data_IF_101252223306
#
_entry.id   IF_101252223306
#
_cell.length_a   1.000
_cell.length_b   1.000
_cell.length_c   1.000
_cell.angle_alpha   90.00
_cell.angle_beta   90.00
_cell.angle_gamma   90.00
#
_symmetry.space_group_name_H-M   'P 1'
#
loop_
_entity.id
_entity.type
_entity.pdbx_description
1 polymer ?
#
# COMPACT_ATOMS: atom_id res chain seq x y z
N UNK A 1 17.72 -26.07 3.81
CA UNK A 1 18.17 -25.49 4.08
C UNK A 1 17.89 -25.21 3.17
N UNK A 2 17.84 -24.61 3.73
CA UNK A 2 17.75 -24.10 3.45
C UNK A 2 18.33 -23.30 3.84
N UNK A 3 17.86 -23.19 3.49
CA UNK A 3 18.23 -22.84 3.20
C UNK A 3 18.11 -21.32 3.64
N UNK A 4 18.13 -21.03 3.36
CA UNK A 4 18.75 -20.53 3.69
C UNK A 4 18.59 -18.90 3.50
N UNK A 5 19.59 -18.48 2.09
CA UNK A 5 19.30 -17.10 1.56
C UNK A 5 18.19 -16.84 1.50
N UNK A 6 17.73 -17.52 0.48
CA UNK A 6 16.36 -16.64 0.16
C UNK A 6 15.48 -16.52 1.67
N UNK A 7 15.28 -16.93 2.73
CA UNK A 7 14.97 -17.02 3.29
C UNK A 7 14.75 -15.00 4.03
N UNK A 8 16.09 -14.94 3.55
CA UNK A 8 16.50 -13.55 3.99
C UNK A 8 16.10 -12.07 3.47
N UNK A 9 15.51 -12.99 2.01
CA UNK A 9 15.08 -11.89 1.54
C UNK A 9 13.70 -11.50 1.73
N UNK A 10 12.86 -12.43 2.19
CA UNK A 10 11.42 -11.82 2.97
C UNK A 10 11.58 -10.98 3.71
N UNK A 11 12.55 -10.78 4.34
CA UNK A 11 13.05 -9.70 5.83
C UNK A 11 13.05 -8.01 5.54
N UNK A 12 13.42 -8.22 4.04
CA UNK A 12 13.26 -6.22 3.61
C UNK A 12 12.17 -5.70 3.83
N UNK A 13 11.34 -6.15 3.58
CA UNK A 13 9.44 -5.43 3.93
C UNK A 13 8.61 -6.39 4.48
N UNK A 14 7.88 -5.78 5.18
CA UNK A 14 6.61 -6.54 5.95
C UNK A 14 5.52 -5.51 5.86
N UNK A 15 4.52 -6.36 5.84
CA UNK A 15 2.89 -5.62 5.46
C UNK A 15 2.06 -6.05 6.39
N UNK A 16 1.60 -5.15 6.97
CA UNK A 16 0.75 -5.68 7.86
C UNK A 16 -0.68 -5.40 7.05
N UNK A 17 -1.76 -5.68 6.99
CA UNK A 17 -2.80 -6.24 5.93
C UNK A 17 -4.05 -6.07 7.22
N UNK A 18 -4.92 -4.97 6.85
CA UNK A 18 -6.37 -4.90 7.59
C UNK A 18 -7.50 -5.28 6.54
N UNK A 19 -8.21 -6.18 6.73
CA UNK A 19 -9.57 -5.80 5.99
C UNK A 19 -10.22 -5.11 6.50
N UNK A 20 -11.34 -4.57 6.54
CA UNK A 20 -12.52 -4.12 7.43
C UNK A 20 -13.97 -3.92 6.38
N UNK A 21 -13.50 -4.28 5.20
CA UNK A 21 -14.60 -4.83 4.47
C UNK A 21 -15.49 -6.46 4.48
N UNK A 22 -15.34 -6.55 3.49
CA UNK A 22 -16.06 -8.01 2.99
C UNK A 22 -15.02 -9.32 3.08
N UNK A 23 -15.31 -10.35 3.87
CA UNK A 23 -14.40 -11.43 3.51
C UNK A 23 -13.37 -11.49 2.01
N UNK A 24 -14.17 -11.36 1.43
CA UNK A 24 -13.81 -11.79 -0.22
C UNK A 24 -12.72 -11.31 -0.31
N UNK A 25 -12.45 -9.81 -0.11
CA UNK A 25 -10.85 -8.64 -0.04
C UNK A 25 -10.08 -9.45 0.86
N UNK A 26 -10.31 -10.89 1.84
CA UNK A 26 -9.44 -11.02 2.11
C UNK A 26 -8.28 -11.67 1.52
N UNK A 27 -8.25 -11.88 0.51
CA UNK A 27 -7.54 -12.43 -1.32
C UNK A 27 -6.33 -11.60 -1.29
N UNK A 28 -6.32 -10.37 -0.74
CA UNK A 28 -5.92 -9.03 -1.75
C UNK A 28 -4.10 -8.86 -0.45
N UNK A 29 -4.24 -9.78 0.68
CA UNK A 29 -3.06 -9.83 1.44
C UNK A 29 -2.32 -10.08 0.57
N UNK A 30 -2.25 -11.57 0.10
CA UNK A 30 -0.86 -12.01 -0.36
C UNK A 30 -0.92 -11.61 -1.89
N UNK A 31 -1.80 -10.90 -2.41
CA UNK A 31 -1.83 -10.69 -4.04
C UNK A 31 -0.69 -8.83 -3.64
N UNK A 32 -1.10 -7.95 -2.32
CA UNK A 32 -0.29 -6.93 -2.06
C UNK A 32 1.09 -6.94 -2.10
N UNK A 33 1.37 -8.06 -1.00
CA UNK A 33 2.43 -8.47 -0.22
C UNK A 33 3.32 -8.41 -1.66
N UNK A 34 3.14 -9.77 -2.68
CA UNK A 34 3.81 -9.84 -3.98
C UNK A 34 4.52 -8.71 -4.64
N UNK A 35 3.15 -7.79 -4.59
CA UNK A 35 3.41 -6.41 -5.43
C UNK A 35 4.26 -5.77 -4.75
N UNK A 36 4.10 -5.44 -3.63
CA UNK A 36 5.22 -4.40 -2.54
C UNK A 36 6.65 -5.34 -2.60
N UNK A 37 6.93 -6.78 -2.72
CA UNK A 37 8.15 -7.20 -3.10
C UNK A 37 8.42 -6.91 -4.54
N UNK A 38 8.20 -7.05 -5.57
CA UNK A 38 7.84 -6.54 -7.02
C UNK A 38 8.43 -4.94 -6.84
N UNK A 39 8.14 -3.98 -6.49
CA UNK A 39 8.06 -3.14 -6.73
C UNK A 39 9.69 -2.63 -5.81
N UNK A 40 9.64 -3.62 -4.86
CA UNK A 40 10.99 -3.51 -3.62
C UNK A 40 12.07 -3.73 -4.59
N UNK A 41 11.95 -5.05 -5.32
CA UNK A 41 13.13 -5.65 -6.43
C UNK A 41 13.79 -4.69 -7.39
N UNK A 42 12.29 -4.24 -8.23
CA UNK A 42 12.40 -3.44 -9.17
C UNK A 42 13.24 -1.75 -8.99
N UNK A 43 12.96 -1.17 -7.92
CA UNK A 43 13.11 0.08 -7.24
C UNK A 43 14.77 -0.28 -6.64
N UNK A 44 15.21 -1.55 -6.86
CA UNK A 44 16.67 -1.70 -6.06
C UNK A 44 16.32 -1.48 -4.46
N UNK A 45 15.36 -1.35 -3.65
CA UNK A 45 15.34 -0.98 -2.29
C UNK A 45 15.80 -1.96 -0.87
N UNK A 46 16.18 -1.94 -0.39
CA UNK A 46 17.04 -3.18 0.18
C UNK A 46 16.87 -2.58 1.87
N UNK A 47 16.62 -1.98 1.97
CA UNK A 47 15.95 -1.40 3.76
C UNK A 47 14.86 -1.92 4.12
N UNK A 48 15.10 -2.50 5.07
CA UNK A 48 13.54 -3.01 5.69
C UNK A 48 12.52 -2.13 5.92
N UNK A 49 11.60 -2.14 5.59
CA UNK A 49 10.51 -1.15 5.71
C UNK A 49 8.86 -2.39 6.13
N UNK A 50 8.19 -1.67 7.00
CA UNK A 50 7.14 -1.99 7.33
C UNK A 50 6.25 -1.24 6.82
N UNK A 51 5.27 -2.00 5.82
CA UNK A 51 4.13 -0.79 5.77
C UNK A 51 2.61 -1.42 6.18
N UNK A 52 1.47 -0.29 5.94
CA UNK A 52 0.42 -0.64 6.55
C UNK A 52 -0.72 -0.82 5.60
N UNK A 53 -1.75 -1.60 5.79
CA UNK A 53 -2.58 -1.36 4.05
C UNK A 53 -4.09 -1.77 5.07
N UNK A 54 -4.84 -0.74 5.03
CA UNK A 54 -6.04 -1.05 5.05
C UNK A 54 -7.06 -1.45 3.41
N UNK A 55 -8.08 -2.15 3.91
CA UNK A 55 -9.12 -1.97 2.72
C UNK A 55 -10.42 -1.42 4.08
N UNK A 56 -11.08 -0.31 3.87
CA UNK A 56 -12.40 0.24 4.26
C UNK A 56 -13.31 0.56 3.19
N UNK A 57 -14.71 1.05 3.74
CA UNK A 57 -15.86 1.47 2.83
C UNK A 57 -15.56 2.97 2.78
N UNK A 58 -16.49 3.63 2.24
CA UNK A 58 -16.93 4.90 1.49
C UNK A 58 -16.84 5.74 2.89
N UNK A 59 -17.61 5.34 3.44
CA UNK A 59 -17.27 6.19 4.67
C UNK A 59 -16.66 6.36 5.69
N UNK A 60 -15.84 5.35 5.81
CA UNK A 60 -14.61 5.38 6.41
C UNK A 60 -13.34 6.32 6.11
N UNK A 61 -13.19 6.03 4.71
CA UNK A 61 -12.17 7.05 4.38
C UNK A 61 -12.37 8.05 3.78
N UNK A 62 -13.88 8.40 3.70
CA UNK A 62 -14.22 10.07 3.54
C UNK A 62 -13.61 10.49 5.19
N UNK A 63 -14.48 9.85 5.81
CA UNK A 63 -13.92 10.52 7.40
C UNK A 63 -12.51 11.05 7.57
N UNK A 64 -11.56 10.29 7.15
CA UNK A 64 -10.39 10.08 7.56
C UNK A 64 -9.47 11.37 6.35
N UNK A 65 -10.49 11.50 4.99
CA UNK A 65 -10.01 12.40 4.45
C UNK A 65 -10.55 13.71 4.65
N UNK A 66 -11.35 14.13 5.26
CA UNK A 66 -11.76 14.82 5.82
C UNK A 66 -11.20 15.45 7.09
N UNK A 67 -10.60 14.59 7.72
CA UNK A 67 -10.00 14.92 8.87
C UNK A 67 -8.79 15.16 8.89
N UNK A 68 -8.02 14.62 7.98
CA UNK A 68 -6.47 14.42 7.83
C UNK A 68 -5.71 15.64 6.34
N UNK A 69 -6.60 15.26 5.57
CA UNK A 69 -6.51 16.06 4.35
C UNK A 69 -7.44 17.53 3.93
N UNK A 70 -8.37 17.32 5.07
CA UNK A 70 -9.42 18.33 4.89
C UNK A 70 -10.20 18.52 3.59
N UNK A 71 -10.24 17.57 2.82
CA UNK A 71 -11.37 17.50 1.53
C UNK A 71 -12.39 16.54 2.11
N UNK A 72 -13.58 17.16 2.09
CA UNK A 72 -14.72 16.67 2.32
C UNK A 72 -15.86 15.81 1.19
N UNK A 73 -14.56 14.49 0.98
CA UNK A 73 -15.16 12.90 0.14
C UNK A 73 -14.52 12.29 0.12
N UNK A 74 -15.39 11.24 0.06
CA UNK A 74 -14.67 9.62 -0.40
C UNK A 74 -13.46 9.78 -1.15
N UNK A 75 -12.52 9.31 -1.22
CA UNK A 75 -11.65 9.21 -2.33
C UNK A 75 -11.12 7.44 -2.42
N UNK A 76 -10.21 6.96 -3.78
CA UNK A 76 -10.01 5.96 -3.83
C UNK A 76 -9.37 4.90 -3.03
N UNK A 77 -8.16 6.09 -2.86
CA UNK A 77 -7.01 5.58 -2.24
C UNK A 77 -5.80 6.93 -1.24
N UNK A 78 -6.15 6.72 0.24
CA UNK A 78 -5.03 7.12 0.71
C UNK A 78 -4.04 7.03 1.39
N UNK A 79 -2.76 7.37 0.84
CA UNK A 79 -1.59 7.07 1.42
C UNK A 79 -0.67 8.51 2.37
N UNK A 80 -0.07 7.67 3.36
CA UNK A 80 0.67 8.52 4.36
C UNK A 80 1.62 8.42 4.57
N UNK A 81 3.29 9.30 3.75
CA UNK A 81 4.14 8.91 3.60
C UNK A 81 4.87 9.37 5.39
N UNK A 82 5.53 8.18 5.69
CA UNK A 82 6.15 8.77 7.31
C UNK A 82 7.90 9.15 7.36
N UNK A 83 8.12 9.00 5.93
CA UNK A 83 9.56 9.83 5.86
C UNK A 83 9.20 10.70 4.59
N UNK A 84 10.10 11.80 5.07
CA UNK A 84 10.19 12.53 3.68
C UNK A 84 11.04 12.38 2.74
N UNK A 85 12.47 11.49 3.37
CA UNK A 85 13.22 10.93 2.19
C UNK A 85 13.76 9.13 2.93
N UNK A 86 12.87 8.74 1.89
CA UNK A 86 13.03 7.30 2.31
C UNK A 86 14.34 6.88 2.29
N UNK A 87 15.51 7.38 2.37
CA UNK A 87 16.90 7.03 2.71
C UNK A 87 16.94 7.08 4.28
N UNK A 88 16.31 7.98 4.52
CA UNK A 88 15.95 7.86 6.08
C UNK A 88 15.83 6.57 6.84
N UNK A 89 16.41 5.95 8.06
CA UNK A 89 16.44 4.94 8.56
C UNK A 89 16.50 5.02 9.85
N UNK A 90 16.09 4.06 10.91
CA UNK A 90 16.09 4.75 12.22
C UNK A 90 16.96 3.23 12.67
N UNK A 91 16.81 2.43 13.49
CA UNK A 91 17.97 1.25 14.18
C UNK A 91 18.27 0.30 13.11
N UNK A 92 19.78 -0.29 12.89
CA UNK A 92 19.54 -1.23 12.59
C UNK A 92 18.85 -2.30 13.01
N UNK A 93 18.47 -2.91 12.19
CA UNK A 93 17.78 -4.37 12.20
C UNK A 93 16.26 -4.40 13.06
N UNK A 94 15.94 -3.09 13.07
CA UNK A 94 14.46 -2.53 12.95
C UNK A 94 13.76 -1.96 12.19
N UNK A 95 12.68 -2.73 11.71
CA UNK A 95 12.22 -2.12 10.22
C UNK A 95 11.60 -0.84 10.39
N UNK A 96 11.59 -0.11 9.47
CA UNK A 96 11.56 1.18 9.70
C UNK A 96 9.62 1.35 8.95
N UNK A 97 8.75 2.05 9.98
CA UNK A 97 7.38 2.10 8.65
C UNK A 97 7.89 3.03 8.00
N UNK A 98 7.54 2.64 6.49
CA UNK A 98 7.43 3.28 5.51
C UNK A 98 6.27 4.37 5.17
N UNK A 99 4.70 3.70 5.83
CA UNK A 99 3.65 4.53 5.66
C UNK A 99 2.98 3.63 5.72
N UNK A 100 1.69 3.99 5.40
CA UNK A 100 0.05 3.93 5.33
C UNK A 100 -0.60 3.72 3.89
N UNK A 101 -1.33 2.81 3.89
CA UNK A 101 -2.36 2.63 2.34
C UNK A 101 -3.56 2.84 3.02
N UNK A 102 -4.40 2.84 2.59
CA UNK A 102 -5.76 2.85 2.73
C UNK A 102 -6.74 2.91 1.50
N UNK A 103 -7.08 1.96 1.20
CA UNK A 103 -7.92 2.07 0.05
C UNK A 103 -9.74 1.78 -0.17
N UNK A 104 -10.41 2.18 -0.51
CA UNK A 104 -12.01 1.71 -0.35
C UNK A 104 -12.48 1.30 -1.38
N UNK A 105 -12.86 -0.03 -0.85
CA UNK A 105 -13.28 -1.09 -2.00
C UNK A 105 -14.58 -0.54 -2.74
N UNK A 106 -15.42 0.04 -2.18
CA UNK A 106 -16.29 0.32 -2.96
C UNK A 106 -16.02 1.47 -4.44
N UNK A 107 -14.75 2.83 -3.74
CA UNK A 107 -14.46 3.04 -4.77
C UNK A 107 -13.40 2.47 -5.75
N UNK A 108 -12.88 1.34 -5.18
CA UNK A 108 -12.16 0.29 -5.93
C UNK A 108 -13.12 -0.71 -7.06
N UNK A 109 -13.91 -0.86 -6.56
CA UNK A 109 -15.48 -2.11 -7.32
C UNK A 109 -15.69 -0.70 -8.58
N UNK A 110 -16.25 0.43 -8.02
CA UNK A 110 -16.73 1.27 -8.83
C UNK A 110 -15.99 1.53 -10.05
N UNK A 111 -14.80 1.76 -9.99
CA UNK A 111 -13.56 2.07 -10.85
C UNK A 111 -13.20 0.91 -11.99
N UNK A 112 -13.18 -0.01 -11.33
CA UNK A 112 -13.41 -1.31 -12.12
C UNK A 112 -14.00 -1.47 -12.57
N UNK A 113 -15.51 -0.98 -12.51
CA UNK A 113 -16.49 -1.13 -13.45
C UNK A 113 -16.40 -0.01 -14.88
N UNK A 114 -16.25 1.04 -13.88
CA UNK A 114 -16.19 2.23 -15.13
C UNK A 114 -15.46 2.16 -15.95
N UNK A 115 -14.01 1.52 -15.74
CA UNK A 115 -12.45 1.56 -16.23
C UNK A 115 -13.13 -0.19 -17.22
N UNK A 116 -13.92 -0.76 -17.21
CA UNK A 116 -14.05 -1.87 -17.64
C UNK A 116 -12.40 -2.77 -17.82
N UNK A 117 -12.51 -2.94 -16.54
CA UNK A 117 -11.12 -4.21 -16.18
C UNK A 117 -11.70 -4.74 -14.63
N UNK A 118 -10.79 -5.72 -14.59
CA UNK A 118 -11.24 -6.53 -13.37
C UNK A 118 -10.93 -5.77 -11.74
N UNK A 119 -11.73 -5.94 -10.79
CA UNK A 119 -11.78 -5.50 -9.56
C UNK A 119 -10.21 -5.59 -8.95
N UNK A 120 -9.35 -7.05 -9.28
CA UNK A 120 -7.95 -7.35 -8.86
C UNK A 120 -7.19 -6.03 -9.77
N UNK A 121 -7.41 -6.10 -10.84
CA UNK A 121 -6.61 -4.47 -11.88
C UNK A 121 -6.80 -3.71 -10.85
N UNK A 122 -7.70 -3.17 -10.42
CA UNK A 122 -7.93 -1.57 -10.16
C UNK A 122 -7.69 -1.52 -8.84
N UNK A 123 -7.72 -2.81 -7.47
CA UNK A 123 -6.70 -2.62 -6.62
C UNK A 123 -5.40 -2.73 -6.51
N UNK A 124 -4.80 -3.57 -7.55
CA UNK A 124 -3.79 -3.95 -7.81
C UNK A 124 -2.82 -2.14 -7.91
N UNK A 125 -3.47 -1.62 -9.33
CA UNK A 125 -3.38 -0.46 -9.59
C UNK A 125 -3.22 0.50 -8.43
N UNK A 126 -4.37 0.71 -7.47
CA UNK A 126 -4.53 1.88 -6.01
C UNK A 126 -2.90 1.32 -5.52
N UNK A 127 -2.81 -0.38 -5.12
CA UNK A 127 -2.11 -0.34 -3.98
C UNK A 127 -0.28 -0.04 -4.63
N UNK A 128 -0.46 -0.36 -5.67
CA UNK A 128 1.05 0.24 -6.45
C UNK A 128 1.37 1.79 -6.78
N UNK A 129 0.03 2.77 -6.87
CA UNK A 129 -0.10 3.78 -7.16
C UNK A 129 0.33 4.25 -5.78
N UNK A 130 -0.23 3.83 -4.34
CA UNK A 130 -0.11 4.19 -3.06
C UNK A 130 1.67 3.77 -2.74
N UNK A 131 2.23 2.84 -3.03
CA UNK A 131 3.53 2.67 -2.57
C UNK A 131 4.08 3.34 -3.11
N UNK A 132 4.23 3.62 -4.60
CA UNK A 132 4.92 4.66 -5.20
C UNK A 132 5.21 6.18 -4.20
N UNK A 133 3.92 6.35 -4.02
CA UNK A 133 3.53 7.85 -3.54
C UNK A 133 4.91 7.60 -2.20
N UNK A 134 4.26 5.95 -1.03
CA UNK A 134 5.42 6.03 -0.03
C UNK A 134 6.64 6.16 -0.72
N UNK A 135 6.93 6.18 -1.17
CA UNK A 135 8.56 5.93 -1.81
C UNK A 135 9.36 7.42 -2.73
N UNK A 136 8.09 8.02 -2.28
CA UNK A 136 8.37 9.81 -3.26
C UNK A 136 8.53 9.59 -4.92
N UNK A 137 7.34 8.56 -4.95
CA UNK A 137 7.24 9.17 -6.98
C UNK A 137 6.32 9.61 -7.07
N UNK A 138 5.43 10.75 -6.40
CA UNK A 138 4.49 10.97 -6.39
C UNK A 138 4.11 12.07 -7.57
N UNK A 139 4.71 12.34 -7.89
CA UNK A 139 4.09 13.28 -9.21
C UNK A 139 4.28 13.26 -10.44
N UNK A 140 3.78 13.67 -10.48
CA UNK A 140 4.11 13.48 -11.09
C UNK A 140 3.77 13.72 -12.40
N UNK A 141 4.13 13.42 -12.50
CA UNK A 141 3.60 13.49 -13.37
C UNK A 141 2.86 13.82 -13.96
N UNK A 142 2.53 14.39 -13.41
CA UNK A 142 1.93 13.89 -13.88
C UNK A 142 2.00 14.21 -14.34
#
# INVERSE_FOLDING_TARGET
>A
MLTYGKINFQEIMELDFINNGPKKYDCYEDIFCSLAHKVFDYLKIDTDYLIDVSIVDNKTIHKINKEYRNVDRPTDVISFAFFDDVNEKSLPGVPSSLGEIIISFEKAEEQAVQYDHSAKREFSFLFVHGMLHLLGYDHMNE
#
